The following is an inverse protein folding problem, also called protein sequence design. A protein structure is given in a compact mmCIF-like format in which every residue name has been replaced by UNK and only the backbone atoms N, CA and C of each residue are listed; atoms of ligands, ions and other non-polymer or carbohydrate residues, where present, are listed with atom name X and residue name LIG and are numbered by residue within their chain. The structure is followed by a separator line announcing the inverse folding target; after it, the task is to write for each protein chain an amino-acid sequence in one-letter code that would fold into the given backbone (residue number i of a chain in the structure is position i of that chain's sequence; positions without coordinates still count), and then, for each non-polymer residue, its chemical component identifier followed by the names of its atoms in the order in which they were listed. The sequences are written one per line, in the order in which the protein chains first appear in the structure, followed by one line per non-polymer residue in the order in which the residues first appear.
data_IF_367608880314
#
_entry.id   IF_367608880314
#
_cell.length_a   1.000
_cell.length_b   1.000
_cell.length_c   1.000
_cell.angle_alpha   90.00
_cell.angle_beta   90.00
_cell.angle_gamma   90.00
#
_symmetry.space_group_name_H-M   'P 1'
#
loop_
_entity.id
_entity.type
_entity.pdbx_description
1 polymer ?
#
# COMPACT_ATOMS: atom_id res chain seq x y z
N UNK A 1 3.26 -11.23 12.22
CA UNK A 1 2.35 -11.04 13.65
C UNK A 1 3.01 -10.32 14.73
N UNK A 2 4.13 -9.79 14.57
CA UNK A 2 5.01 -8.94 15.35
C UNK A 2 4.33 -7.25 16.13
N UNK A 3 3.27 -6.59 16.11
CA UNK A 3 3.15 -5.69 15.94
C UNK A 3 1.43 -5.27 16.88
N UNK A 4 0.97 -5.99 17.33
CA UNK A 4 -0.37 -6.42 17.91
C UNK A 4 -1.35 -5.94 17.67
N UNK A 5 -1.27 -4.98 16.43
CA UNK A 5 -2.23 -4.35 15.24
C UNK A 5 -3.15 -5.43 14.80
N UNK A 6 -4.41 -5.18 14.74
CA UNK A 6 -5.05 -6.49 14.19
C UNK A 6 -5.26 -6.20 12.80
N UNK A 7 -5.05 -7.08 12.00
CA UNK A 7 -4.68 -7.12 10.60
C UNK A 7 -6.09 -6.47 10.16
N UNK A 8 -6.00 -5.49 9.33
CA UNK A 8 -6.94 -4.73 8.68
C UNK A 8 -7.61 -5.83 8.02
N UNK A 9 -9.18 -5.65 8.45
CA UNK A 9 -9.98 -6.44 7.66
C UNK A 9 -9.57 -5.97 6.07
N UNK A 10 -10.03 -7.40 5.46
CA UNK A 10 -9.91 -7.23 4.07
C UNK A 10 -10.95 -7.13 3.19
N UNK A 11 -11.24 -6.15 2.35
CA UNK A 11 -12.20 -5.59 1.84
C UNK A 11 -12.89 -6.54 0.44
N UNK A 12 -14.22 -6.65 0.42
CA UNK A 12 -14.15 -8.05 -0.61
C UNK A 12 -13.60 -6.88 -2.05
N UNK A 13 -12.85 -8.26 -2.88
CA UNK A 13 -12.29 -7.44 -4.23
C UNK A 13 -13.09 -6.75 -5.25
N UNK A 14 -14.28 -7.55 -5.46
CA UNK A 14 -15.56 -7.07 -6.01
C UNK A 14 -16.00 -5.28 -5.66
N UNK A 15 -16.04 -5.28 -4.20
CA UNK A 15 -16.42 -4.22 -3.96
C UNK A 15 -15.37 -2.96 -4.21
N UNK A 16 -14.01 -3.36 -4.16
CA UNK A 16 -12.81 -1.86 -3.97
C UNK A 16 -13.13 -1.99 -5.60
N UNK A 17 -12.78 -2.90 -6.68
CA UNK A 17 -12.92 -2.78 -8.22
C UNK A 17 -14.42 -1.66 -8.55
N UNK A 18 -15.25 -1.87 -8.52
CA UNK A 18 -16.38 -0.74 -8.22
C UNK A 18 -16.30 0.04 -7.80
N UNK A 19 -15.90 0.60 -6.10
CA UNK A 19 -15.65 1.89 -6.09
C UNK A 19 -14.43 2.45 -6.51
N UNK A 20 -13.22 1.56 -7.42
CA UNK A 20 -12.38 2.66 -7.79
C UNK A 20 -12.55 2.97 -9.25
N UNK A 21 -13.68 2.17 -10.12
CA UNK A 21 -14.33 2.71 -11.23
C UNK A 21 -15.16 4.01 -10.83
N UNK A 22 -16.24 3.68 -10.13
CA UNK A 22 -16.86 5.28 -9.69
C UNK A 22 -16.18 6.60 -9.35
N UNK A 23 -15.24 6.10 -8.53
CA UNK A 23 -14.26 7.42 -7.77
C UNK A 23 -13.69 7.71 -9.51
N UNK A 24 -13.28 7.21 -9.96
CA UNK A 24 -12.25 7.77 -11.18
C UNK A 24 -12.93 8.63 -11.82
N UNK A 25 -14.12 7.87 -12.21
CA UNK A 25 -15.20 8.86 -13.45
C UNK A 25 -15.75 9.97 -12.52
N UNK A 26 -15.94 9.89 -10.97
CA UNK A 26 -16.48 11.25 -10.20
C UNK A 26 -15.03 12.15 -10.47
N UNK A 27 -13.86 11.94 -9.97
CA UNK A 27 -12.45 12.43 -10.00
C UNK A 27 -12.60 13.04 -11.32
N UNK A 28 -12.39 12.31 -12.54
CA UNK A 28 -12.62 12.84 -13.74
C UNK A 28 -13.21 14.34 -14.33
N UNK A 29 -14.23 14.28 -13.67
CA UNK A 29 -15.87 15.07 -13.91
C UNK A 29 -15.69 16.27 -12.58
N UNK A 30 -14.93 16.20 -11.88
CA UNK A 30 -14.90 17.51 -10.79
C UNK A 30 -13.34 18.05 -10.69
N UNK A 31 -12.35 17.28 -11.57
CA UNK A 31 -10.63 17.41 -11.92
C UNK A 31 -10.55 17.14 -10.36
N UNK A 32 -10.61 16.41 -9.92
CA UNK A 32 -10.39 15.50 -8.54
C UNK A 32 -9.30 14.25 -8.43
N UNK A 33 -8.38 14.46 -7.47
CA UNK A 33 -7.67 13.36 -7.79
C UNK A 33 -8.00 11.93 -6.29
N UNK A 34 -8.78 10.82 -6.78
CA UNK A 34 -9.69 10.17 -6.16
C UNK A 34 -8.67 9.36 -5.28
N UNK A 35 -8.91 9.27 -3.89
CA UNK A 35 -7.96 8.12 -3.13
C UNK A 35 -7.59 6.73 -3.72
N UNK A 36 -8.98 6.77 -4.03
CA UNK A 36 -8.59 5.11 -4.90
C UNK A 36 -9.26 5.43 -6.30
N UNK A 37 -8.37 4.85 -7.00
CA UNK A 37 -8.69 4.62 -8.83
C UNK A 37 -8.92 3.29 -9.26
N UNK A 38 -9.22 3.29 -10.40
CA UNK A 38 -9.56 1.91 -11.63
C UNK A 38 -7.47 1.28 -11.63
N UNK A 39 -6.95 2.22 -11.91
CA UNK A 39 -5.20 1.92 -11.74
C UNK A 39 -4.77 1.46 -10.72
N UNK A 40 -4.88 2.24 -9.72
CA UNK A 40 -4.37 2.22 -8.27
C UNK A 40 -5.04 0.45 -7.67
N UNK A 41 -6.00 0.27 -7.88
CA UNK A 41 -6.96 -0.66 -7.81
C UNK A 41 -5.71 -2.14 -8.46
N UNK A 42 -5.73 -1.92 -9.57
CA UNK A 42 -5.17 -2.82 -10.60
C UNK A 42 -3.66 -3.00 -10.14
N UNK A 43 -2.93 -1.64 -10.05
CA UNK A 43 -1.74 -1.95 -9.36
C UNK A 43 -1.78 -3.14 -8.39
N UNK A 44 -2.71 -2.79 -7.19
CA UNK A 44 -2.26 -3.30 -5.62
C UNK A 44 -2.82 -4.63 -5.84
N UNK A 45 -3.72 -4.87 -6.40
CA UNK A 45 -4.15 -6.34 -6.54
C UNK A 45 -4.16 -7.49 -7.41
N UNK A 46 -3.80 -6.98 -9.12
CA UNK A 46 -3.02 -7.76 -9.80
C UNK A 46 -1.43 -7.32 -10.23
N UNK A 47 -1.18 -6.54 -9.69
CA UNK A 47 0.47 -5.96 -9.95
C UNK A 47 1.33 -6.46 -8.91
N UNK A 48 1.15 -6.11 -7.73
CA UNK A 48 1.55 -6.11 -6.38
C UNK A 48 1.80 -7.95 -6.15
N UNK A 49 2.87 -8.65 -7.06
CA UNK A 49 3.46 -10.03 -6.80
C UNK A 49 4.31 -9.59 -5.38
N UNK A 50 3.62 -10.52 -4.70
CA UNK A 50 4.07 -10.57 -3.02
C UNK A 50 5.33 -11.38 -3.05
N UNK A 51 6.74 -11.16 -3.96
CA UNK A 51 7.67 -11.16 -4.12
C UNK A 51 8.24 -11.92 -2.35
N UNK A 52 8.70 -13.26 -2.23
CA UNK A 52 9.07 -14.02 -1.77
C UNK A 52 10.56 -13.16 -1.40
N UNK A 53 10.72 -12.30 -0.41
CA UNK A 53 12.23 -11.98 0.01
C UNK A 53 13.47 -13.04 0.52
N UNK A 54 13.00 -14.21 0.53
CA UNK A 54 14.13 -14.98 1.42
C UNK A 54 14.91 -15.03 0.42
N UNK A 55 14.40 -15.08 -0.87
CA UNK A 55 15.68 -15.14 -2.03
C UNK A 55 16.95 -14.05 -1.81
N UNK A 56 16.29 -12.93 -2.09
CA UNK A 56 16.85 -11.36 -1.90
C UNK A 56 18.08 -11.47 -0.39
N UNK A 57 17.38 -12.18 0.90
CA UNK A 57 17.83 -12.25 1.77
C UNK A 57 19.30 -12.97 1.83
N UNK A 58 19.07 -14.71 2.00
CA UNK A 58 19.97 -15.66 2.17
C UNK A 58 20.87 -15.39 0.82
N UNK A 59 20.27 -15.27 -0.61
CA UNK A 59 21.76 -15.25 -1.75
C UNK A 59 21.90 -14.03 -2.10
N UNK A 60 21.65 -12.91 -1.70
CA UNK A 60 22.02 -11.47 -2.24
C UNK A 60 22.92 -10.66 -1.42
N UNK A 61 22.53 -11.23 0.05
CA UNK A 61 23.31 -11.20 1.13
C UNK A 61 22.61 -9.57 1.69
N UNK A 62 21.54 -9.60 1.34
CA UNK A 62 20.78 -8.52 1.14
C UNK A 62 20.02 -7.88 2.57
N UNK A 63 21.08 -6.79 3.37
CA UNK A 63 20.82 -6.09 4.70
C UNK A 63 19.71 -5.29 5.21
N UNK A 64 18.09 -5.82 4.51
CA UNK A 64 17.42 -5.02 4.60
C UNK A 64 17.30 -3.82 6.18
N UNK A 65 17.00 -2.67 5.86
CA UNK A 65 16.18 -1.94 7.06
C UNK A 65 15.36 -2.57 8.11
N UNK A 66 15.46 -2.54 8.97
CA UNK A 66 13.91 -3.37 10.06
C UNK A 66 12.80 -2.19 9.06
N UNK A 67 11.77 -2.75 8.96
CA UNK A 67 10.25 -2.11 9.10
C UNK A 67 9.92 -1.50 9.90
N UNK A 68 10.09 -1.85 11.17
CA UNK A 68 9.83 -0.88 12.54
C UNK A 68 10.98 0.24 12.13
N UNK A 69 11.99 0.39 12.28
CA UNK A 69 12.66 1.74 12.41
C UNK A 69 12.50 2.53 11.29
N UNK A 70 12.25 1.68 9.73
CA UNK A 70 11.86 2.61 8.60
C UNK A 70 10.50 3.87 9.26
N UNK A 71 9.44 2.61 9.65
CA UNK A 71 8.45 3.29 10.01
C UNK A 71 8.30 4.53 11.07
N UNK A 72 9.13 4.16 12.03
CA UNK A 72 9.20 4.91 13.32
C UNK A 72 9.79 6.30 12.87
N UNK A 73 10.81 6.02 11.27
CA UNK A 73 11.57 7.49 11.37
C UNK A 73 11.02 8.29 9.94
N UNK A 74 9.88 7.57 9.64
CA UNK A 74 8.86 8.23 8.65
C UNK A 74 7.97 8.93 9.49
N UNK A 75 7.28 8.41 10.66
CA UNK A 75 6.60 9.20 11.30
C UNK A 75 7.04 10.75 12.22
N UNK A 76 8.25 10.61 12.43
CA UNK A 76 9.58 11.47 12.97
C UNK A 76 9.45 12.35 12.16
N UNK A 77 9.65 11.83 10.71
CA UNK A 77 9.81 13.40 9.71
C UNK A 77 8.27 14.18 9.49
N UNK A 78 7.16 12.97 9.26
CA UNK A 78 6.18 13.79 9.35
C UNK A 78 5.49 14.80 10.39
N UNK A 79 6.45 14.05 11.61
CA UNK A 79 5.88 15.17 12.56
C UNK A 79 6.62 16.81 12.83
N UNK A 80 7.95 16.01 12.20
CA UNK A 80 8.69 17.43 12.15
C UNK A 80 8.28 18.87 11.06
N UNK A 81 7.73 18.24 9.84
CA UNK A 81 6.81 19.58 8.66
C UNK A 81 5.73 19.99 9.51
N UNK A 82 5.31 19.20 10.09
CA UNK A 82 4.16 20.20 11.23
C UNK A 82 4.51 21.14 12.05
#
# INVERSE_FOLDING_TARGET
PGTGIPVPGEAPIILVRLAGNLLEFIGHLLNWQPPLSRERVHYVYDRCVRVDATKAREQLGWQHRSVAETLREVVKQLQQIN
#
